data_IF_631421700827
#
_entry.id   IF_631421700827
#
_cell.length_a   1.000
_cell.length_b   1.000
_cell.length_c   1.000
_cell.angle_alpha   90.00
_cell.angle_beta   90.00
_cell.angle_gamma   90.00
#
_symmetry.space_group_name_H-M   'P 1'
#
loop_
_entity.id
_entity.type
_entity.pdbx_description
1 polymer ?
#
# COMPACT_ATOMS: atom_id res chain seq x y z
N UNK A 1 1.84 -24.48 -0.03
CA UNK A 1 1.19 -23.43 -0.12
C UNK A 1 0.18 -23.14 0.40
N UNK A 2 -0.20 -21.86 0.75
CA UNK A 2 -2.01 -21.97 1.20
C UNK A 2 -2.85 -22.07 -0.07
N UNK A 3 -2.54 -21.77 -1.15
CA UNK A 3 -2.90 -22.20 -2.35
C UNK A 3 -2.81 -24.11 -2.90
N UNK A 4 -1.30 -24.73 -2.70
CA UNK A 4 -1.68 -25.95 -2.23
C UNK A 4 -1.85 -26.82 -1.07
N UNK A 5 -2.13 -26.18 -0.23
CA UNK A 5 -2.84 -26.87 1.40
C UNK A 5 -4.36 -26.67 1.67
N UNK A 6 -4.65 -25.51 1.19
CA UNK A 6 -5.81 -24.94 1.22
C UNK A 6 -7.09 -24.83 0.31
N UNK A 7 -6.35 -24.97 -1.20
CA UNK A 7 -7.55 -25.25 -1.95
C UNK A 7 -7.78 -23.43 -2.51
N UNK A 8 -6.87 -22.68 -1.58
CA UNK A 8 -7.14 -21.20 -2.11
C UNK A 8 -7.05 -20.47 -3.31
N UNK A 9 -7.32 -19.51 -3.88
CA UNK A 9 -7.43 -18.77 -5.00
C UNK A 9 -6.26 -18.09 -5.07
N UNK A 10 -5.04 -17.80 -5.75
CA UNK A 10 -3.77 -17.00 -5.49
C UNK A 10 -3.97 -15.68 -4.58
N UNK A 11 -5.13 -15.11 -5.08
CA UNK A 11 -5.26 -13.72 -4.60
C UNK A 11 -5.81 -13.82 -3.34
N UNK A 12 -6.70 -14.81 -2.78
CA UNK A 12 -6.83 -14.61 -1.47
C UNK A 12 -5.40 -15.48 -0.47
N UNK A 13 -4.73 -16.29 -0.98
CA UNK A 13 -3.58 -16.84 -0.41
C UNK A 13 -2.50 -15.82 -0.06
N UNK A 14 -2.68 -14.91 -0.81
CA UNK A 14 -1.28 -13.37 -0.81
C UNK A 14 -1.69 -12.63 -0.28
N UNK A 15 -3.50 -12.36 0.10
CA UNK A 15 -4.01 -11.53 0.29
C UNK A 15 -3.85 -11.67 2.20
N UNK A 16 -3.84 -12.73 2.35
CA UNK A 16 -3.52 -13.48 3.91
C UNK A 16 -2.12 -13.86 4.52
N UNK A 17 -1.59 -13.85 3.11
CA UNK A 17 -0.07 -13.63 3.60
C UNK A 17 0.29 -12.45 4.39
N UNK A 18 0.05 -11.61 3.55
CA UNK A 18 0.64 -10.23 3.69
C UNK A 18 -0.27 -10.26 5.03
N UNK A 19 -1.57 -10.18 5.04
CA UNK A 19 -1.85 -10.38 6.45
C UNK A 19 -0.90 -10.54 7.72
N UNK A 20 -1.22 -11.34 7.39
CA UNK A 20 -0.54 -12.49 8.86
C UNK A 20 0.89 -11.50 8.85
N UNK A 21 2.16 -11.37 7.76
CA UNK A 21 3.30 -10.81 8.13
C UNK A 21 2.98 -9.18 8.61
N UNK A 22 2.27 -8.54 8.24
CA UNK A 22 1.97 -7.38 8.75
C UNK A 22 1.23 -7.54 10.28
N UNK A 23 0.73 -7.77 10.42
CA UNK A 23 0.53 -7.87 11.84
C UNK A 23 1.39 -8.23 13.00
N UNK A 24 2.35 -9.59 12.34
CA UNK A 24 3.40 -9.69 13.08
C UNK A 24 4.08 -8.71 13.38
N UNK A 25 4.43 -7.79 12.42
CA UNK A 25 5.55 -6.44 12.78
C UNK A 25 4.71 -5.52 13.41
N UNK A 26 3.31 -5.16 13.44
CA UNK A 26 2.60 -4.32 14.21
C UNK A 26 2.28 -4.66 15.22
N UNK A 27 2.13 -5.95 16.02
CA UNK A 27 2.07 -6.07 16.86
C UNK A 27 3.19 -6.44 17.83
N UNK A 28 4.82 -5.75 17.42
CA UNK A 28 5.94 -5.07 18.46
C UNK A 28 5.76 -3.93 18.68
N UNK A 29 6.61 -4.48 20.20
CA UNK A 29 6.64 -3.26 20.96
C UNK A 29 7.86 -2.09 20.45
N UNK A 30 8.42 -2.68 19.48
CA UNK A 30 9.64 -1.79 19.18
C UNK A 30 8.86 -0.89 17.86
N UNK A 31 8.41 0.64 18.49
CA UNK A 31 8.25 1.30 17.30
C UNK A 31 8.56 1.27 15.41
N UNK A 32 9.96 1.33 15.61
CA UNK A 32 10.33 0.77 14.37
C UNK A 32 10.23 -0.30 13.32
N UNK A 33 10.12 -1.55 14.05
CA UNK A 33 9.34 -2.50 13.83
C UNK A 33 7.53 -2.59 13.51
N UNK A 34 6.90 -2.14 14.34
CA UNK A 34 5.78 -1.51 13.46
C UNK A 34 5.53 -0.69 12.41
N UNK A 35 6.60 0.30 12.43
CA UNK A 35 6.38 1.28 11.16
C UNK A 35 6.59 0.30 10.05
N UNK A 36 7.82 -0.94 10.03
CA UNK A 36 7.54 -1.95 8.80
C UNK A 36 6.62 -3.02 8.85
N UNK A 37 5.94 -3.02 9.56
CA UNK A 37 4.53 -3.51 9.57
C UNK A 37 3.35 -2.87 8.25
N UNK A 38 3.31 -1.28 9.14
CA UNK A 38 2.80 -0.53 7.86
C UNK A 38 3.16 -0.43 6.15
N UNK A 39 4.60 -0.38 6.25
CA UNK A 39 5.14 -0.67 5.28
C UNK A 39 4.92 -2.12 4.00
N UNK A 40 4.95 -3.18 4.95
CA UNK A 40 4.76 -4.71 4.34
C UNK A 40 3.12 -4.69 3.76
N UNK A 41 2.02 -4.10 4.71
CA UNK A 41 0.87 -3.45 3.99
C UNK A 41 0.45 -2.50 2.94
N UNK A 42 1.21 -1.86 2.53
CA UNK A 42 1.60 -0.86 1.60
C UNK A 42 2.25 -1.21 0.34
N UNK A 43 3.48 -2.18 0.95
CA UNK A 43 3.66 -3.13 -0.89
C UNK A 43 2.78 -4.42 -1.05
N UNK A 44 2.03 -4.83 -0.14
CA UNK A 44 1.20 -6.07 -0.49
C UNK A 44 -0.10 -5.57 -1.00
N UNK A 45 -0.63 -4.52 -0.64
CA UNK A 45 -1.85 -3.76 -1.31
C UNK A 45 -1.71 -3.28 -2.45
N UNK A 46 -0.05 -2.66 -3.05
CA UNK A 46 0.23 -2.78 -4.30
C UNK A 46 0.51 -3.97 -5.28
N UNK A 47 0.78 -5.27 -5.15
CA UNK A 47 0.90 -6.43 -5.08
C UNK A 47 -0.31 -7.04 -5.55
N UNK A 48 -1.55 -6.59 -4.95
CA UNK A 48 -2.61 -7.18 -5.04
C UNK A 48 -3.44 -6.32 -6.20
N UNK A 49 -3.19 -5.07 -6.07
CA UNK A 49 -3.76 -4.18 -7.20
C UNK A 49 -3.33 -4.92 -8.12
N UNK A 50 -1.84 -5.06 -8.64
CA UNK A 50 -1.24 -5.64 -9.98
C UNK A 50 -1.74 -6.72 -10.20
N UNK A 51 -1.84 -7.52 -9.52
CA UNK A 51 -2.96 -8.95 -9.49
C UNK A 51 -4.05 -9.05 -10.22
N UNK A 52 -5.33 -8.18 -9.95
CA UNK A 52 -6.27 -7.75 -9.86
C UNK A 52 -6.47 -6.81 -11.25
N UNK A 53 -4.99 -6.81 -11.90
CA UNK A 53 -5.26 -5.59 -13.33
C UNK A 53 -5.62 -4.17 -12.75
N UNK A 54 -6.07 -3.88 -11.62
CA UNK A 54 -6.14 -2.85 -11.02
C UNK A 54 -5.04 -2.11 -11.26
N UNK A 55 -4.73 -0.68 -12.14
CA UNK A 55 -3.67 -0.49 -12.38
C UNK A 55 -4.19 1.17 -11.85
N UNK A 56 -4.28 1.49 -10.61
CA UNK A 56 -4.91 3.24 -10.48
C UNK A 56 -3.42 4.02 -10.87
N UNK A 57 -4.28 5.09 -11.58
CA UNK A 57 -3.20 6.29 -12.23
C UNK A 57 -2.31 6.68 -10.96
N UNK A 58 -1.22 6.04 -10.93
CA UNK A 58 -0.41 6.68 -9.80
C UNK A 58 -0.42 8.13 -9.88
N UNK A 59 -0.03 8.82 -8.60
CA UNK A 59 -0.46 10.41 -8.63
C UNK A 59 0.87 11.45 -9.25
N UNK A 60 1.44 10.66 -10.21
CA UNK A 60 2.71 11.43 -11.64
C UNK A 60 1.19 11.61 -12.31
N UNK A 61 -0.09 11.62 -12.64
CA UNK A 61 -0.95 11.86 -13.86
C UNK A 61 -2.15 13.04 -13.63
N UNK A 62 -1.62 13.89 -12.34
CA UNK A 62 -2.01 14.77 -11.62
C UNK A 62 -1.80 15.78 -12.89
N UNK A 63 -2.25 16.99 -13.13
CA UNK A 63 -2.10 18.15 -14.05
C UNK A 63 -2.72 18.96 -13.37
N UNK A 64 -2.05 20.48 -13.56
CA UNK A 64 -2.63 21.61 -13.03
C UNK A 64 -2.51 21.95 -11.33
N UNK A 65 -2.79 23.08 -10.97
CA UNK A 65 -1.84 23.21 -9.84
C UNK A 65 -3.74 22.74 -8.67
N UNK A 66 -2.68 21.78 -7.71
CA UNK A 66 -4.12 21.04 -6.91
C UNK A 66 -3.77 21.60 -5.93
N UNK A 67 -4.92 21.06 -4.99
CA UNK A 67 -4.80 20.64 -3.56
C UNK A 67 -5.33 19.13 -3.31
N UNK A 68 -4.07 18.32 -2.56
CA UNK A 68 -4.41 16.81 -2.47
C UNK A 68 -5.01 16.69 -1.21
N UNK A 69 -6.63 15.97 -1.43
CA UNK A 69 -7.15 15.51 -0.02
C UNK A 69 -7.20 14.15 0.01
N UNK A 70 -6.84 13.35 1.37
CA UNK A 70 -6.95 11.89 0.84
C UNK A 70 -6.88 12.03 2.50
N UNK A 71 -7.27 10.46 2.73
CA UNK A 71 -8.05 9.70 4.27
C UNK A 71 -6.34 9.86 4.80
N UNK A 72 -5.17 9.32 3.95
CA UNK A 72 -3.81 8.54 4.29
C UNK A 72 -2.96 8.77 2.64
N UNK A 73 -1.58 9.25 3.20
CA UNK A 73 -1.16 8.85 2.03
C UNK A 73 0.43 8.02 2.23
N UNK A 74 0.15 6.49 1.39
CA UNK A 74 1.71 5.99 1.95
C UNK A 74 3.22 7.06 1.39
N UNK A 75 3.80 6.44 1.82
CA UNK A 75 5.10 6.97 1.77
C UNK A 75 5.44 6.65 0.14
N UNK A 76 5.08 5.32 0.03
CA UNK A 76 5.29 5.57 -2.19
C UNK A 76 4.15 6.45 -2.59
N UNK A 77 3.34 6.69 -2.31
CA UNK A 77 2.24 7.56 -2.79
C UNK A 77 3.06 9.20 -2.96
N UNK A 78 3.49 9.61 -1.99
CA UNK A 78 4.19 10.56 -1.47
C UNK A 78 5.41 11.22 -2.33
N UNK A 79 5.97 9.95 -2.59
CA UNK A 79 7.49 9.74 -3.36
C UNK A 79 6.69 9.84 -5.06
N UNK A 80 5.50 9.94 -5.44
CA UNK A 80 5.16 9.70 -6.65
C UNK A 80 4.93 11.25 -7.20
N UNK A 81 4.65 12.05 -6.01
CA UNK A 81 4.25 13.33 -6.41
C UNK A 81 4.57 14.64 -7.30
N UNK A 82 4.11 15.51 -8.41
CA UNK A 82 4.85 16.42 -8.90
C UNK A 82 4.87 16.96 -7.60
N UNK A 83 5.94 17.78 -7.26
CA UNK A 83 5.85 19.01 -6.52
C UNK A 83 5.32 20.52 -7.31
N UNK A 84 5.41 20.49 -8.68
CA UNK A 84 5.16 21.71 -9.33
C UNK A 84 3.99 21.50 -9.41
N UNK A 85 2.78 20.77 -9.32
CA UNK A 85 1.19 20.95 -9.75
C UNK A 85 0.68 20.82 -7.91
N UNK A 86 1.25 20.10 -7.05
CA UNK A 86 0.71 19.70 -5.93
C UNK A 86 0.95 20.94 -4.90
N UNK A 87 -0.06 21.59 -4.89
CA UNK A 87 0.00 22.83 -4.30
C UNK A 87 -0.02 23.18 -2.27
N UNK A 88 -0.51 21.70 -2.09
CA UNK A 88 -0.77 21.69 -0.63
C UNK A 88 -1.45 20.22 -0.30
N UNK A 89 -1.33 19.43 0.47
CA UNK A 89 -1.78 18.18 0.76
C UNK A 89 -2.43 18.51 2.33
N UNK A 90 -4.13 17.63 2.34
CA UNK A 90 -4.64 17.44 3.77
C UNK A 90 -4.97 16.11 3.62
N UNK A 91 -4.38 15.75 4.93
CA UNK A 91 -4.77 14.42 5.16
C UNK A 91 -5.18 14.12 6.58
#
# INVERSE_FOLDING_TARGET
SLVETSHTNVVAATAQTIETFANIFLGMEDPYMRERGSDIKDIGDRLMRNMLGMNPRGLSHISGEVILVAHDLAPSDTASLDKNVVKGIVT
#
